data_IF_130752985902
#
_entry.id   IF_130752985902
#
_cell.length_a   1.000
_cell.length_b   1.000
_cell.length_c   1.000
_cell.angle_alpha   90.00
_cell.angle_beta   90.00
_cell.angle_gamma   90.00
#
_symmetry.space_group_name_H-M   'P 1'
#
loop_
_entity.id
_entity.type
_entity.pdbx_description
1 polymer ?
#
# COMPACT_ATOMS: atom_id res chain seq x y z
N UNK A 1 17.28 13.57 -4.86
CA UNK A 1 16.18 13.40 -4.94
C UNK A 1 15.48 12.13 -5.98
N UNK A 2 16.00 12.13 -7.17
CA UNK A 2 15.93 11.19 -8.33
C UNK A 2 16.35 9.44 -7.72
N UNK A 3 17.27 9.55 -6.95
CA UNK A 3 17.86 7.85 -6.23
C UNK A 3 16.86 7.92 -5.04
N UNK A 4 16.25 8.43 -4.19
CA UNK A 4 15.66 8.24 -3.35
C UNK A 4 13.98 8.13 -3.60
N UNK A 5 13.57 9.33 -4.83
CA UNK A 5 12.01 8.02 -5.16
C UNK A 5 12.25 7.21 -6.09
N UNK A 6 13.16 6.79 -6.56
CA UNK A 6 13.08 5.47 -7.10
C UNK A 6 13.32 4.42 -6.60
N UNK A 7 13.94 4.66 -5.67
CA UNK A 7 14.69 3.44 -4.24
C UNK A 7 13.03 3.40 -3.59
N UNK A 8 12.15 4.31 -3.27
CA UNK A 8 10.61 4.28 -2.57
C UNK A 8 10.22 4.11 -3.22
N UNK A 9 9.73 3.87 -4.66
CA UNK A 9 9.18 3.32 -5.45
C UNK A 9 9.25 2.15 -5.59
N UNK A 10 10.74 1.11 -5.97
CA UNK A 10 10.53 -0.28 -5.74
C UNK A 10 10.63 -0.64 -4.90
N UNK A 11 10.60 -0.14 -3.53
CA UNK A 11 10.47 -0.98 -2.22
C UNK A 11 9.14 -0.33 -2.23
N UNK A 12 8.05 0.01 -2.32
CA UNK A 12 6.98 -0.11 -2.57
C UNK A 12 6.27 -1.15 -3.06
N UNK A 13 6.93 -1.27 -4.37
CA UNK A 13 6.46 -2.35 -5.42
C UNK A 13 6.42 -3.76 -4.54
N UNK A 14 7.67 -3.35 -4.21
CA UNK A 14 8.37 -5.44 -3.16
C UNK A 14 7.78 -5.78 -2.35
N UNK A 15 7.05 -4.46 -1.64
CA UNK A 15 6.49 -4.96 0.13
C UNK A 15 5.14 -5.19 -0.57
N UNK A 16 4.53 -4.42 -1.86
CA UNK A 16 3.26 -5.04 -2.00
C UNK A 16 3.22 -6.70 -2.32
N UNK A 17 4.54 -6.33 -3.63
CA UNK A 17 4.89 -8.04 -4.27
C UNK A 17 4.56 -9.25 -3.22
N UNK A 18 5.72 -8.81 -2.27
CA UNK A 18 5.98 -10.05 -1.23
C UNK A 18 5.38 -10.39 -0.43
N UNK A 19 4.09 -9.02 0.18
CA UNK A 19 3.01 -9.34 1.35
C UNK A 19 1.89 -9.41 0.45
N UNK A 20 1.83 -8.99 -0.93
CA UNK A 20 0.33 -9.52 -1.53
C UNK A 20 0.47 -10.70 -2.07
N UNK A 21 1.59 -11.27 -2.51
CA UNK A 21 1.92 -12.88 -2.76
C UNK A 21 1.47 -13.80 -1.59
N UNK A 22 2.06 -13.73 -0.38
CA UNK A 22 2.23 -14.05 1.11
C UNK A 22 0.71 -14.41 1.54
N UNK A 23 0.23 -13.05 1.64
CA UNK A 23 -1.61 -12.92 1.72
C UNK A 23 -2.62 -14.14 1.64
N UNK A 24 -2.12 -13.74 -0.28
CA UNK A 24 -3.46 -14.02 -0.88
C UNK A 24 -3.07 -15.45 -2.10
N UNK A 25 -1.90 -15.66 -1.70
CA UNK A 25 -1.79 -17.36 -2.64
C UNK A 25 -1.06 -18.42 -1.48
N UNK A 26 -1.05 -18.14 -0.31
CA UNK A 26 -0.05 -18.61 0.04
C UNK A 26 -0.64 -18.65 1.62
N UNK A 27 -1.33 -17.63 2.44
CA UNK A 27 -1.49 -17.77 4.01
C UNK A 27 -2.78 -18.27 3.92
N UNK A 28 -3.71 -16.98 3.06
CA UNK A 28 -5.16 -17.20 2.83
C UNK A 28 -5.97 -17.60 1.52
N UNK A 29 -4.88 -18.26 0.43
CA UNK A 29 -5.44 -18.88 -0.66
C UNK A 29 -7.01 -19.22 -0.25
N UNK A 30 -7.38 -20.46 0.19
CA UNK A 30 -8.40 -21.36 0.61
C UNK A 30 -9.46 -20.30 0.94
N UNK A 31 -9.26 -19.41 1.57
CA UNK A 31 -10.49 -18.50 2.15
C UNK A 31 -10.70 -17.67 1.08
N UNK A 32 -10.18 -16.94 0.40
CA UNK A 32 -10.07 -15.86 -0.80
C UNK A 32 -10.76 -17.06 -2.14
N UNK A 33 -10.40 -18.04 -2.32
CA UNK A 33 -11.33 -19.19 -3.16
C UNK A 33 -12.78 -19.18 -2.28
N UNK A 34 -12.71 -19.49 -1.15
CA UNK A 34 -13.98 -19.57 -0.57
C UNK A 34 -14.80 -18.31 -0.67
N UNK A 35 -14.53 -17.02 -0.56
CA UNK A 35 -14.93 -16.28 -0.43
C UNK A 35 -15.61 -15.78 -2.26
N UNK A 36 -15.30 -16.30 -3.02
CA UNK A 36 -15.54 -15.98 -4.45
C UNK A 36 -14.94 -14.89 -5.36
N UNK A 37 -14.07 -14.18 -4.92
CA UNK A 37 -13.61 -12.75 -4.97
C UNK A 37 -12.89 -13.09 -6.50
N UNK A 38 -12.39 -14.04 -7.13
CA UNK A 38 -11.34 -14.04 -8.12
C UNK A 38 -12.62 -14.90 -9.29
N UNK A 39 -13.08 -13.38 -10.21
CA UNK A 39 -13.62 -13.62 -11.43
C UNK A 39 -12.60 -14.09 -12.42
N UNK A 40 -11.93 -13.94 -12.60
CA UNK A 40 -10.74 -14.68 -13.52
C UNK A 40 -9.93 -15.94 -13.04
N UNK A 41 -9.77 -17.10 -13.64
CA UNK A 41 -8.65 -17.90 -12.94
C UNK A 41 -7.40 -17.42 -13.10
N UNK A 42 -6.98 -16.99 -14.29
CA UNK A 42 -5.59 -16.34 -14.10
C UNK A 42 -5.40 -14.91 -14.60
N UNK A 43 -4.42 -14.50 -13.56
CA UNK A 43 -4.88 -13.36 -13.16
C UNK A 43 -3.18 -13.03 -14.28
N UNK A 44 -4.19 -12.00 -14.26
CA UNK A 44 -2.96 -10.40 -15.24
C UNK A 44 -1.74 -10.43 -14.73
N UNK A 45 -0.42 -10.71 -14.85
CA UNK A 45 0.27 -10.44 -13.97
C UNK A 45 1.21 -9.06 -14.09
N UNK A 46 1.74 -8.39 -15.48
CA UNK A 46 1.57 -7.55 -15.87
C UNK A 46 0.83 -6.34 -15.41
N UNK A 47 -0.29 -6.87 -15.72
CA UNK A 47 -1.17 -5.63 -14.64
C UNK A 47 -1.53 -5.01 -13.14
N UNK A 48 -1.10 -6.39 -12.45
CA UNK A 48 -0.66 -6.40 -11.21
C UNK A 48 0.27 -5.45 -11.03
N UNK A 49 1.41 -6.00 -11.67
CA UNK A 49 2.65 -5.50 -11.43
C UNK A 49 3.10 -3.80 -12.09
N UNK A 50 2.17 -3.42 -13.03
CA UNK A 50 2.30 -2.00 -13.80
C UNK A 50 1.59 -1.32 -12.16
N UNK A 51 0.10 -1.71 -12.02
CA UNK A 51 -0.36 -0.94 -10.93
C UNK A 51 0.73 -0.76 -9.83
N UNK A 52 0.89 -1.45 -8.92
CA UNK A 52 2.14 -1.58 -7.79
C UNK A 52 3.24 -0.35 -8.30
N UNK A 53 3.93 -0.39 -9.25
CA UNK A 53 4.57 0.25 -9.74
C UNK A 53 4.01 2.17 -9.91
N UNK A 54 2.35 1.88 -10.20
CA UNK A 54 2.21 3.24 -10.34
C UNK A 54 2.15 3.54 -8.95
N UNK A 55 1.04 3.12 -8.14
CA UNK A 55 1.23 3.17 -6.96
C UNK A 55 2.41 3.97 -6.02
N UNK A 56 3.52 3.03 -6.62
CA UNK A 56 4.94 3.48 -5.48
C UNK A 56 5.29 4.77 -6.29
N UNK A 57 4.79 5.04 -7.42
CA UNK A 57 5.68 6.26 -7.89
C UNK A 57 4.64 7.98 -7.19
N UNK A 58 3.14 7.42 -7.44
CA UNK A 58 2.15 8.62 -6.35
C UNK A 58 2.67 8.64 -5.49
N UNK A 59 2.87 7.55 -4.53
CA UNK A 59 3.43 7.56 -3.10
C UNK A 59 4.75 8.10 -2.63
N UNK A 60 5.71 7.94 -3.41
CA UNK A 60 7.10 8.06 -3.38
C UNK A 60 6.72 9.93 -3.62
N UNK A 61 6.35 9.94 -4.82
CA UNK A 61 6.00 11.53 -5.14
C UNK A 61 5.41 12.43 -4.18
N UNK A 62 4.26 12.00 -3.73
CA UNK A 62 3.20 12.64 -2.49
C UNK A 62 4.06 13.00 -1.30
N UNK A 63 4.84 12.10 -0.71
CA UNK A 63 4.93 11.62 0.56
C UNK A 63 6.17 12.83 0.92
N UNK A 64 7.23 13.66 0.56
CA UNK A 64 7.96 14.84 0.40
C UNK A 64 6.44 15.27 1.04
N UNK A 65 5.60 16.24 0.30
CA UNK A 65 5.10 17.22 0.97
C UNK A 65 4.21 17.30 1.85
N UNK A 66 4.26 16.18 1.95
CA UNK A 66 3.40 15.54 3.32
C UNK A 66 4.21 15.54 4.52
N UNK A 67 5.56 14.82 4.60
CA UNK A 67 6.58 15.08 5.80
C UNK A 67 7.08 16.44 6.11
N UNK A 68 6.17 16.78 7.14
CA UNK A 68 6.03 18.56 7.37
C UNK A 68 7.18 18.20 8.94
N UNK A 69 7.66 17.48 8.97
CA UNK A 69 9.03 16.81 10.24
C UNK A 69 7.96 15.90 10.97
N UNK A 70 9.11 15.80 12.01
CA UNK A 70 9.13 14.71 13.32
C UNK A 70 9.72 13.51 12.79
N UNK A 71 9.16 12.43 13.88
CA UNK A 71 9.69 11.36 13.27
C UNK A 71 9.19 10.23 12.37
N UNK A 72 10.42 10.24 11.73
CA UNK A 72 10.16 9.73 9.97
C UNK A 72 9.31 7.97 9.95
N UNK A 73 9.22 7.61 10.67
CA UNK A 73 8.73 6.26 10.88
C UNK A 73 7.31 6.65 10.82
N UNK A 74 7.05 7.64 11.89
CA UNK A 74 5.77 7.66 12.01
C UNK A 74 4.84 8.57 11.09
N UNK A 75 5.55 9.37 10.45
CA UNK A 75 5.29 10.23 9.52
C UNK A 75 4.92 9.10 8.06
N UNK A 76 5.51 7.81 7.97
CA UNK A 76 5.36 7.11 7.42
C UNK A 76 4.47 6.55 6.85
N UNK A 77 4.23 5.71 8.22
CA UNK A 77 3.22 5.26 8.91
C UNK A 77 1.71 5.74 8.34
N UNK A 78 1.76 7.27 9.10
CA UNK A 78 0.53 8.24 8.95
C UNK A 78 -0.18 8.31 7.44
N UNK A 79 0.63 8.51 6.58
CA UNK A 79 1.07 8.60 5.35
C UNK A 79 0.40 7.36 4.31
N UNK A 80 1.18 6.55 4.63
CA UNK A 80 0.90 5.64 4.10
C UNK A 80 -0.60 4.43 4.57
N UNK A 81 -0.71 4.93 5.63
CA UNK A 81 -2.42 4.32 5.91
C UNK A 81 -3.66 5.43 5.18
N UNK A 82 -3.58 6.81 5.44
CA UNK A 82 -4.24 7.32 4.62
C UNK A 82 -3.71 6.72 3.39
N UNK A 83 -2.82 6.70 2.06
CA UNK A 83 -3.05 6.10 1.09
C UNK A 83 -3.34 4.69 1.20
N UNK A 84 -3.34 4.00 1.95
CA UNK A 84 -4.13 2.69 2.35
C UNK A 84 -5.72 2.73 2.34
N UNK A 85 -5.91 3.33 3.19
CA UNK A 85 -7.75 3.65 3.52
C UNK A 85 -8.22 4.29 2.26
N UNK A 86 -7.45 5.22 1.20
CA UNK A 86 -7.50 5.07 -0.64
C UNK A 86 -7.85 3.92 -1.06
N UNK A 87 -6.80 3.24 -1.10
CA UNK A 87 -6.97 2.11 -1.45
C UNK A 87 -7.69 0.93 -2.02
N UNK A 88 -8.20 0.79 -0.23
CA UNK A 88 -9.17 0.23 0.84
C UNK A 88 -10.39 0.61 -0.32
N UNK A 89 -11.14 2.15 0.11
CA UNK A 89 -12.29 1.93 -0.98
C UNK A 89 -12.69 1.92 -1.97
N UNK A 90 -11.57 1.88 -3.01
CA UNK A 90 -11.82 1.40 -4.52
C UNK A 90 -11.46 -0.06 -4.21
N UNK A 91 -10.61 -0.62 -3.72
CA UNK A 91 -9.80 -2.12 -4.29
C UNK A 91 -10.89 -2.97 -3.24
N UNK A 92 -11.43 -2.98 -2.49
CA UNK A 92 -12.35 -3.49 -1.28
C UNK A 92 -13.70 -3.27 -1.35
N UNK A 93 -13.79 -1.96 -1.12
CA UNK A 93 -15.25 -1.32 -1.23
C UNK A 93 -16.17 -1.27 -2.25
N UNK A 94 -15.21 -0.88 -3.37
CA UNK A 94 -16.13 -0.89 -4.93
C UNK A 94 -16.56 -2.07 -5.38
N UNK A 95 -15.32 -2.96 -5.00
CA UNK A 95 -14.63 -4.66 -5.78
C UNK A 95 -16.52 -4.98 -5.18
N UNK A 96 -16.06 -4.77 -3.49
CA UNK A 96 -17.65 -5.71 -3.35
C UNK A 96 -18.71 -5.14 -3.88
N UNK A 97 -19.02 -4.23 -3.83
CA UNK A 97 -20.35 -3.63 -4.76
C UNK A 97 -20.70 -3.81 -6.00
N UNK A 98 -19.95 -4.40 -6.33
CA UNK A 98 -20.41 -5.10 -7.94
C UNK A 98 -19.27 -6.43 -8.06
N UNK A 99 -19.12 -6.80 -7.19
CA UNK A 99 -18.61 -8.93 -7.34
C UNK A 99 -19.81 -9.23 -6.33
N UNK A 100 -20.00 -10.77 -6.57
CA UNK A 100 -20.40 -11.80 -5.88
C UNK A 100 -19.76 -12.07 -4.39
N UNK A 101 -19.69 -11.80 -3.42
CA UNK A 101 -18.58 -12.65 -2.38
C UNK A 101 -19.47 -13.15 -1.20
N UNK A 102 -19.41 -14.50 -0.95
CA UNK A 102 -19.75 -15.45 -0.61
C UNK A 102 -20.26 -14.95 1.07
N UNK A 103 -19.10 -14.28 1.24
CA UNK A 103 -19.78 -13.38 3.07
C UNK A 103 -18.82 -11.99 3.14
N UNK A 104 -19.59 -11.06 3.36
CA UNK A 104 -19.19 -9.79 3.22
C UNK A 104 -18.72 -9.13 4.68
N UNK A 105 -19.27 -10.20 5.37
CA UNK A 105 -18.28 -9.75 7.13
C UNK A 105 -16.99 -10.00 6.97
N UNK A 106 -16.65 -11.70 6.36
CA UNK A 106 -15.39 -12.17 6.37
C UNK A 106 -14.25 -11.26 5.39
N UNK A 107 -15.02 -10.83 3.73
CA UNK A 107 -14.35 -9.98 3.21
C UNK A 107 -13.60 -9.06 4.04
N UNK A 108 -14.78 -8.08 4.26
CA UNK A 108 -14.71 -6.72 5.29
C UNK A 108 -12.92 -6.75 6.47
N UNK A 109 -13.24 -7.69 7.22
CA UNK A 109 -12.37 -8.20 7.83
C UNK A 109 -10.83 -8.64 7.47
N UNK A 110 -10.89 -9.16 6.56
CA UNK A 110 -9.62 -9.92 6.30
C UNK A 110 -9.20 -8.72 5.38
N UNK A 111 -10.08 -7.92 4.49
CA UNK A 111 -9.36 -6.90 3.93
C UNK A 111 -8.82 -5.56 4.91
N UNK A 112 -9.20 -5.56 5.86
CA UNK A 112 -9.04 -4.33 7.14
C UNK A 112 -7.85 -4.97 7.39
N UNK A 113 -7.22 -5.95 7.47
CA UNK A 113 -6.19 -6.34 8.51
C UNK A 113 -5.32 -6.77 7.19
N UNK A 114 -5.48 -6.93 6.36
CA UNK A 114 -4.14 -6.53 4.72
C UNK A 114 -4.05 -5.61 4.98
N UNK A 115 -4.93 -4.89 4.88
CA UNK A 115 -4.48 -3.00 4.20
C UNK A 115 -3.52 -2.45 5.60
N UNK A 116 -4.22 -2.32 6.97
CA UNK A 116 -3.48 -1.90 7.71
C UNK A 116 -2.00 -2.37 8.09
N UNK A 117 -2.16 -3.97 8.07
CA UNK A 117 0.12 -4.63 7.34
C UNK A 117 0.16 -4.17 6.71
N UNK A 118 -0.23 -4.41 5.58
CA UNK A 118 0.63 -3.48 4.23
C UNK A 118 0.85 -2.32 4.08
N UNK A 119 0.54 -1.62 4.83
CA UNK A 119 0.44 0.06 4.57
C UNK A 119 1.31 0.64 5.75
N UNK A 120 1.09 -0.40 7.16
CA UNK A 120 1.70 0.03 8.13
C UNK A 120 3.44 -0.17 7.27
N UNK A 121 3.53 -1.53 6.74
CA UNK A 121 5.08 -1.90 6.05
C UNK A 121 5.22 -0.88 5.30
N UNK A 122 4.90 -0.50 4.68
CA UNK A 122 5.06 0.32 3.55
C UNK A 122 5.22 1.50 4.01
N UNK A 123 4.87 2.15 5.09
CA UNK A 123 4.82 3.54 5.94
C UNK A 123 6.15 3.14 6.92
N UNK A 124 6.76 1.96 7.31
CA UNK A 124 7.84 2.06 7.47
C UNK A 124 9.53 2.27 6.57
N UNK A 125 9.46 1.63 5.72
CA UNK A 125 9.77 1.62 4.77
C UNK A 125 9.90 3.34 3.99
N UNK A 126 9.39 3.67 3.74
CA UNK A 126 8.68 5.06 3.14
C UNK A 126 9.78 6.14 4.08
N UNK A 127 9.17 6.29 5.09
CA UNK A 127 9.67 6.89 6.18
C UNK A 127 11.05 6.47 6.94
N UNK A 128 11.82 5.23 6.86
CA UNK A 128 13.43 5.23 6.25
C UNK A 128 13.84 5.83 5.28
N UNK A 129 13.57 5.37 4.09
CA UNK A 129 13.96 6.02 2.66
C UNK A 129 14.10 7.85 2.76
N UNK A 130 13.13 7.82 3.17
CA UNK A 130 13.46 9.52 2.93
C UNK A 130 13.66 10.23 4.21
N UNK A 131 14.17 9.81 5.33
CA UNK A 131 14.24 9.82 6.59
C UNK A 131 13.52 11.44 7.27
N UNK A 132 14.10 12.09 8.00
CA UNK A 132 13.84 13.37 8.48
C UNK A 132 13.58 14.48 7.95
N UNK A 133 12.45 15.05 7.60
CA UNK A 133 12.01 16.24 7.28
C UNK A 133 13.29 16.77 6.81
N UNK A 134 13.70 17.64 5.68
CA UNK A 134 14.90 18.65 5.92
C UNK A 134 14.06 19.62 6.79
N UNK A 135 15.22 20.07 7.29
CA UNK A 135 15.09 20.90 8.61
C UNK A 135 14.77 22.64 7.61
N UNK A 136 13.85 23.20 7.39
CA UNK A 136 13.85 24.62 7.03
C UNK A 136 15.17 25.11 7.37
N UNK A 137 16.06 25.59 6.79
CA UNK A 137 17.15 26.55 7.86
C UNK A 137 16.55 27.52 8.02
N UNK A 138 16.39 27.88 9.46
CA UNK A 138 15.83 29.33 10.04
C UNK A 138 16.70 30.34 8.74
N UNK A 139 16.74 30.91 8.16
CA UNK A 139 16.72 32.46 8.05
C UNK A 139 16.09 33.01 8.99
N UNK A 140 16.91 33.78 10.01
CA UNK A 140 18.30 34.35 9.49
C UNK A 140 18.33 35.77 9.87
N UNK A 141 18.51 36.31 10.98
CA UNK A 141 18.07 37.74 11.12
C UNK A 141 16.66 38.31 10.65
#
# INVERSE_FOLDING_TARGET
MTRTFLLATFVYAAITLVLGMTWHFILFKDLYDSLGIYNRQEPIIPLGFTSMLLQGLIIAYLYPSFNKGGHPIGQGIKFALLMGLFMFSVSTLANAAKIHVASMSTWLMIQIAFHLIQFTVVGVGIGLIYGPAPREHAHGL
#
